data_IF_364083806277
#
_entry.id   IF_364083806277
#
_cell.length_a   1.000
_cell.length_b   1.000
_cell.length_c   1.000
_cell.angle_alpha   90.00
_cell.angle_beta   90.00
_cell.angle_gamma   90.00
#
_symmetry.space_group_name_H-M   'P 1'
#
loop_
_entity.id
_entity.type
_entity.pdbx_description
1 polymer ?
#
# COMPACT_ATOMS: atom_id res chain seq x y z
N UNK A 1 8.64 13.26 16.56
CA UNK A 1 8.91 11.63 17.59
C UNK A 1 9.76 11.12 17.03
N UNK A 2 11.70 11.05 17.54
CA UNK A 2 12.28 10.12 16.56
C UNK A 2 11.50 8.27 16.42
N UNK A 3 11.63 7.86 15.22
CA UNK A 3 11.07 7.10 15.42
C UNK A 3 11.78 5.75 15.53
N UNK A 4 11.31 4.90 16.78
CA UNK A 4 12.66 3.88 17.62
C UNK A 4 11.83 2.53 17.56
N UNK A 5 12.68 1.44 17.67
CA UNK A 5 12.06 0.29 17.90
C UNK A 5 10.94 0.00 18.16
N UNK A 6 11.00 0.49 19.88
CA UNK A 6 9.91 0.31 20.85
C UNK A 6 8.88 0.51 20.16
N UNK A 7 8.58 2.04 19.66
CA UNK A 7 7.26 2.30 18.67
C UNK A 7 6.84 1.74 17.37
N UNK A 8 8.19 1.02 16.84
CA UNK A 8 7.59 0.13 15.75
C UNK A 8 6.83 -1.33 16.50
N UNK A 9 7.24 -1.73 17.34
CA UNK A 9 6.85 -2.77 17.86
C UNK A 9 5.86 -2.20 18.84
N UNK A 10 5.03 -1.66 19.24
CA UNK A 10 4.48 -1.48 19.85
C UNK A 10 2.84 -0.97 18.88
N UNK A 11 2.92 -0.49 17.17
CA UNK A 11 2.36 -0.30 16.78
C UNK A 11 1.81 -1.46 15.86
N UNK A 12 3.05 -2.60 15.72
CA UNK A 12 2.42 -3.86 15.17
C UNK A 12 1.65 -4.95 16.12
N UNK A 13 1.76 -4.82 17.43
CA UNK A 13 0.86 -5.07 18.55
C UNK A 13 -0.03 -4.35 19.09
N UNK A 14 -0.26 -3.09 18.66
CA UNK A 14 -1.45 -2.50 18.34
C UNK A 14 -2.23 -3.03 17.68
N UNK A 15 -1.82 -2.88 16.01
CA UNK A 15 -2.26 -3.46 15.02
C UNK A 15 -2.77 -5.16 15.04
N UNK A 16 -2.70 -5.56 16.21
CA UNK A 16 -3.20 -6.97 16.19
C UNK A 16 -1.89 -8.24 15.98
N UNK A 17 -0.73 -7.99 15.67
CA UNK A 17 -0.01 -8.14 15.00
C UNK A 17 0.99 -9.55 16.41
N UNK A 18 1.49 -10.97 16.29
CA UNK A 18 1.98 -10.96 16.92
C UNK A 18 3.47 -10.65 16.68
N UNK A 19 4.07 -11.25 18.49
CA UNK A 19 5.68 -10.52 18.15
C UNK A 19 6.08 -11.14 17.29
N UNK A 20 7.22 -10.72 15.89
CA UNK A 20 7.54 -10.36 15.04
C UNK A 20 9.28 -10.76 15.07
N UNK A 21 9.97 -11.61 14.37
CA UNK A 21 11.04 -11.98 14.18
C UNK A 21 12.28 -10.75 14.36
N UNK A 22 12.88 -10.67 15.24
CA UNK A 22 13.97 -9.88 15.13
C UNK A 22 14.66 -9.46 13.88
N UNK A 23 14.87 -9.76 12.76
CA UNK A 23 15.31 -9.24 11.70
C UNK A 23 14.17 -8.72 11.07
N UNK A 24 12.78 -9.31 11.04
CA UNK A 24 11.70 -8.47 10.15
C UNK A 24 11.86 -6.87 10.79
N UNK A 25 11.79 -6.72 12.17
CA UNK A 25 11.55 -5.97 12.79
C UNK A 25 12.83 -4.63 12.49
N UNK A 26 14.05 -4.95 12.53
CA UNK A 26 15.39 -4.71 12.03
C UNK A 26 14.98 -4.37 10.64
N UNK A 27 14.75 -5.01 9.82
CA UNK A 27 14.37 -4.62 8.12
C UNK A 27 13.25 -3.63 8.26
N UNK A 28 12.13 -3.11 8.85
CA UNK A 28 11.34 -2.39 8.90
C UNK A 28 11.95 -1.61 9.86
N UNK A 29 13.02 -1.17 10.79
CA UNK A 29 13.45 0.10 11.21
C UNK A 29 14.24 0.99 10.21
N UNK A 30 15.22 -0.52 9.53
CA UNK A 30 16.22 0.67 8.93
C UNK A 30 15.49 1.08 7.63
N UNK A 31 14.25 0.72 7.21
CA UNK A 31 13.84 1.52 6.19
C UNK A 31 13.03 2.74 6.49
N UNK A 32 12.59 3.02 7.48
CA UNK A 32 11.72 3.87 8.14
C UNK A 32 12.98 4.89 8.64
N UNK A 33 13.88 4.98 9.35
CA UNK A 33 15.34 5.29 9.34
C UNK A 33 15.44 5.91 8.12
N UNK A 34 15.87 5.18 7.23
CA UNK A 34 16.26 5.39 5.64
C UNK A 34 15.53 6.89 5.23
N UNK A 35 14.40 6.62 5.26
CA UNK A 35 13.20 7.19 5.07
C UNK A 35 13.14 8.69 5.94
N UNK A 36 13.25 8.62 6.96
CA UNK A 36 13.01 9.70 8.26
C UNK A 36 14.32 10.38 7.63
N UNK A 37 15.51 10.03 7.34
CA UNK A 37 16.69 11.04 6.99
C UNK A 37 16.28 11.72 5.53
N UNK A 38 15.32 11.01 4.76
CA UNK A 38 15.07 12.32 3.48
C UNK A 38 13.97 13.58 3.72
N UNK A 39 13.76 12.86 5.04
CA UNK A 39 12.51 14.60 5.50
C UNK A 39 11.49 14.34 4.84
N UNK A 40 11.42 13.71 3.74
CA UNK A 40 10.20 13.50 2.92
C UNK A 40 8.80 12.63 3.43
N UNK A 41 8.83 12.02 4.19
CA UNK A 41 7.73 11.24 4.83
C UNK A 41 7.05 11.14 5.82
N UNK A 42 7.43 12.24 6.62
CA UNK A 42 6.95 12.35 7.70
C UNK A 42 5.30 12.11 8.15
N UNK A 43 4.18 12.31 7.09
CA UNK A 43 2.97 11.94 7.37
C UNK A 43 3.07 9.69 7.44
N UNK A 44 3.26 9.46 6.66
CA UNK A 44 3.84 7.92 6.40
C UNK A 44 4.43 7.38 7.60
N UNK A 45 5.33 8.10 8.22
CA UNK A 45 6.12 7.86 9.47
C UNK A 45 5.35 7.52 10.62
N UNK A 46 4.66 8.91 10.81
CA UNK A 46 3.48 9.11 11.97
C UNK A 46 2.53 8.33 11.78
N UNK A 47 1.71 7.72 10.59
CA UNK A 47 0.99 6.75 9.92
C UNK A 47 1.41 5.18 11.20
N UNK A 48 2.38 5.20 10.39
CA UNK A 48 3.40 3.70 10.52
C UNK A 48 2.86 3.82 13.03
N UNK A 49 3.94 4.67 12.78
CA UNK A 49 3.82 4.88 14.57
C UNK A 49 2.62 4.83 15.45
N UNK A 50 1.67 5.19 14.56
CA UNK A 50 0.11 5.47 15.27
C UNK A 50 -1.01 4.29 15.09
N UNK A 51 -0.91 3.47 14.03
CA UNK A 51 -1.32 2.38 13.56
C UNK A 51 -1.77 1.45 14.54
N UNK A 52 -3.28 1.47 14.43
CA UNK A 52 -3.65 0.57 15.60
C UNK A 52 -5.20 -0.76 14.90
N UNK A 53 -4.84 -0.86 13.53
CA UNK A 53 -5.10 -1.75 12.78
C UNK A 53 -4.70 -2.11 11.76
N UNK A 54 -4.60 -3.81 11.51
CA UNK A 54 -4.00 -4.58 11.03
C UNK A 54 -4.10 -3.96 9.40
N UNK A 55 -5.25 -3.93 9.23
CA UNK A 55 -5.05 -3.33 7.22
C UNK A 55 -5.05 -1.91 6.91
N UNK A 56 -4.82 -0.86 7.98
CA UNK A 56 -4.31 0.36 7.97
C UNK A 56 -2.57 -0.01 8.21
N UNK A 57 -1.81 -0.47 9.29
CA UNK A 57 -1.05 -1.08 9.14
C UNK A 57 -0.40 -1.40 7.83
N UNK A 58 -0.97 -2.79 7.58
CA UNK A 58 -0.32 -3.61 6.10
C UNK A 58 -0.52 -2.20 5.14
N UNK A 59 -1.21 -1.48 4.90
CA UNK A 59 -1.48 -0.46 3.78
C UNK A 59 -0.01 0.24 3.76
N UNK A 60 -0.40 0.93 4.95
CA UNK A 60 1.30 2.06 5.49
C UNK A 60 2.21 0.86 5.16
N UNK A 61 2.69 -0.16 5.07
CA UNK A 61 3.90 -1.07 5.10
C UNK A 61 4.39 -1.35 3.75
N UNK A 62 3.41 -1.41 2.98
CA UNK A 62 3.35 -1.45 1.52
C UNK A 62 3.63 -0.32 1.05
N UNK A 63 3.12 1.03 1.38
CA UNK A 63 3.86 2.44 0.88
C UNK A 63 5.31 2.65 1.13
N UNK A 64 5.69 2.56 2.79
CA UNK A 64 6.96 2.39 3.11
C UNK A 64 7.92 1.65 2.50
N UNK A 65 7.48 0.45 1.71
CA UNK A 65 8.35 -0.63 1.14
C UNK A 65 8.42 0.15 -0.19
N UNK A 66 7.40 0.16 -0.85
CA UNK A 66 7.71 1.27 -2.36
C UNK A 66 8.17 2.46 -2.21
N UNK A 67 8.08 3.60 -1.09
CA UNK A 67 8.90 4.78 -0.94
C UNK A 67 10.47 4.04 -0.51
N UNK A 68 10.84 3.31 0.02
CA UNK A 68 12.05 2.72 0.36
C UNK A 68 12.81 2.58 -0.36
N UNK A 69 12.30 1.22 -1.52
CA UNK A 69 12.98 1.09 -3.23
C UNK A 69 13.35 2.05 -3.90
N UNK A 70 12.43 3.15 -4.16
CA UNK A 70 12.32 4.40 -4.85
C UNK A 70 13.21 4.96 -4.55
N UNK A 71 13.46 5.63 -3.10
CA UNK A 71 14.31 5.94 -2.41
C UNK A 71 16.19 5.56 -2.51
N UNK A 72 15.77 4.10 -2.31
CA UNK A 72 17.33 3.38 -2.49
C UNK A 72 17.75 4.04 -4.03
N UNK A 73 16.91 3.41 -5.18
CA UNK A 73 17.89 3.72 -6.33
C UNK A 73 17.85 5.17 -7.15
N UNK A 74 17.45 5.88 -5.94
CA UNK A 74 18.32 7.44 -6.37
C UNK A 74 16.47 8.14 -7.07
N UNK A 75 15.54 7.21 -6.54
CA UNK A 75 14.54 7.92 -7.69
C UNK A 75 13.44 8.84 -6.48
N UNK A 76 13.37 10.01 -6.02
CA UNK A 76 13.08 10.53 -4.92
C UNK A 76 10.79 10.53 -5.28
N UNK A 77 10.59 10.21 -4.45
CA UNK A 77 9.06 10.57 -4.27
C UNK A 77 8.34 12.14 -2.96
N UNK A 78 7.40 12.52 -4.36
CA UNK A 78 6.34 12.83 -3.16
C UNK A 78 5.66 12.57 -2.53
N UNK A 79 5.52 12.49 -1.29
CA UNK A 79 4.18 11.92 -0.16
C UNK A 79 3.14 12.26 -0.52
N UNK A 80 1.77 11.81 -0.46
CA UNK A 80 0.26 12.48 -0.74
C UNK A 80 0.52 13.84 -1.37
N UNK A 81 0.95 13.34 -3.14
CA UNK A 81 1.14 14.72 -3.69
C UNK A 81 -0.42 14.67 -4.22
N UNK A 82 -0.85 16.24 -4.11
CA UNK A 82 -1.93 16.82 -4.80
C UNK A 82 -1.84 17.36 -6.40
N UNK A 83 -2.44 16.88 -7.51
CA UNK A 83 -2.43 17.05 -8.57
C UNK A 83 -2.43 18.81 -8.99
N UNK A 84 -3.74 19.20 -8.27
CA UNK A 84 -4.60 20.39 -8.54
C UNK A 84 -4.67 21.23 -7.04
N UNK A 85 -4.17 22.53 -6.69
CA UNK A 85 -3.93 22.89 -5.42
C UNK A 85 -5.80 22.92 -4.58
N UNK A 86 -6.66 22.75 -5.45
CA UNK A 86 -7.84 22.88 -4.60
C UNK A 86 -8.39 21.39 -4.22
N UNK A 87 -7.52 20.37 -5.11
CA UNK A 87 -8.43 18.93 -4.62
C UNK A 87 -8.45 18.60 -3.08
N UNK A 88 -9.40 17.60 -2.87
CA UNK A 88 -9.36 17.29 -1.43
C UNK A 88 -8.95 16.21 -1.33
N UNK A 89 -8.54 15.54 -1.94
CA UNK A 89 -7.94 14.34 -1.91
C UNK A 89 -6.47 14.30 -2.70
N UNK A 90 -5.74 13.25 -2.08
CA UNK A 90 -3.61 13.80 -2.50
C UNK A 90 -3.87 11.95 -3.56
N UNK A 91 -2.86 11.85 -3.83
CA UNK A 91 -2.17 10.64 -4.97
C UNK A 91 -1.31 10.25 -3.75
N UNK A 92 -0.94 9.04 -3.65
CA UNK A 92 -0.01 8.16 -2.58
C UNK A 92 1.21 8.73 -2.82
N UNK A 93 1.93 8.78 -4.24
CA UNK A 93 2.87 9.21 -4.37
C UNK A 93 3.15 9.80 -5.62
N UNK A 94 4.22 10.98 -6.12
CA UNK A 94 4.32 11.75 -7.59
C UNK A 94 5.73 11.06 -7.29
N UNK A 95 6.47 10.66 -8.86
CA UNK A 95 7.58 10.52 -9.45
C UNK A 95 8.02 11.70 -9.98
N UNK A 96 8.75 12.73 -10.03
CA UNK A 96 9.44 13.41 -11.12
C UNK A 96 10.26 12.93 -11.95
N UNK A 97 10.18 12.90 -13.82
CA UNK A 97 10.98 12.17 -14.28
C UNK A 97 12.10 13.47 -14.96
N UNK A 98 13.35 13.12 -14.96
CA UNK A 98 14.12 13.71 -16.08
C UNK A 98 13.77 14.89 -17.09
N UNK A 99 12.71 13.40 -17.92
CA UNK A 99 12.36 14.98 -18.76
C UNK A 99 11.15 15.87 -18.77
N UNK A 100 10.72 16.04 -17.42
CA UNK A 100 9.54 17.13 -16.49
C UNK A 100 8.49 17.03 -15.92
N UNK A 101 8.49 15.32 -17.24
CA UNK A 101 6.87 15.28 -16.83
C UNK A 101 6.85 14.56 -15.55
N UNK A 102 5.79 13.90 -14.91
CA UNK A 102 5.41 13.21 -13.13
C UNK A 102 5.14 11.92 -13.57
N UNK A 103 5.36 11.01 -13.17
CA UNK A 103 4.55 9.67 -12.84
C UNK A 103 3.83 9.59 -11.44
N UNK A 104 2.22 9.22 -11.18
CA UNK A 104 1.54 9.17 -10.37
C UNK A 104 1.44 7.83 -9.55
N UNK A 105 1.49 7.13 -9.17
CA UNK A 105 1.00 6.07 -7.95
C UNK A 105 -0.09 6.14 -7.02
N UNK A 106 -1.15 5.28 -7.31
CA UNK A 106 -1.91 4.84 -6.33
C UNK A 106 -1.82 3.81 -5.84
N UNK A 107 -1.53 3.49 -4.78
CA UNK A 107 -1.35 1.85 -4.27
C UNK A 107 -2.33 1.27 -2.84
N UNK A 108 -2.67 0.08 -3.73
CA UNK A 108 -3.87 -0.70 -2.67
C UNK A 108 -3.19 -1.61 -2.29
N UNK A 109 -3.15 -2.41 -1.48
CA UNK A 109 -3.11 -3.85 -1.08
C UNK A 109 -4.44 -4.62 -1.03
N UNK A 110 -4.41 -5.46 -2.11
CA UNK A 110 -5.52 -6.45 -1.97
C UNK A 110 -5.30 -7.58 -1.14
N UNK A 111 -6.07 -7.86 0.19
CA UNK A 111 -6.08 -8.78 1.03
C UNK A 111 -6.83 -9.98 0.30
N UNK A 112 -6.20 -11.23 0.26
CA UNK A 112 -7.40 -11.92 -0.39
C UNK A 112 -8.64 -11.99 0.48
N UNK A 113 -9.65 -12.26 -0.06
CA UNK A 113 -10.90 -12.89 0.25
C UNK A 113 -11.04 -13.74 1.24
N UNK A 114 -11.77 -13.42 2.55
CA UNK A 114 -11.55 -13.94 3.40
C UNK A 114 -12.55 -15.77 3.17
N UNK A 115 -13.16 -15.79 2.11
CA UNK A 115 -13.69 -16.56 1.47
C UNK A 115 -12.87 -17.55 0.78
N UNK A 116 -11.82 -16.54 -0.20
CA UNK A 116 -10.99 -17.49 -1.00
C UNK A 116 -9.58 -18.09 0.56
N UNK A 117 -9.44 -17.18 1.47
CA UNK A 117 -8.45 -17.91 2.20
C UNK A 117 -9.19 -19.47 2.87
N UNK A 118 -10.23 -19.65 3.19
CA UNK A 118 -10.70 -20.62 3.81
C UNK A 118 -10.60 -21.73 2.93
N UNK A 119 -11.56 -21.10 1.53
CA UNK A 119 -11.65 -22.55 0.11
C UNK A 119 -10.07 -23.01 -0.14
N UNK A 120 -8.72 -22.39 0.05
CA UNK A 120 -7.32 -22.48 0.25
C UNK A 120 -7.19 -23.47 1.84
N UNK A 121 -7.37 -22.94 2.47
CA UNK A 121 -7.52 -24.14 4.34
C UNK A 121 -8.14 -24.99 4.07
N UNK A 122 -9.59 -25.46 3.78
CA UNK A 122 -9.99 -26.34 3.35
C UNK A 122 -9.44 -27.16 2.54
N UNK A 123 -9.02 -26.97 1.12
CA UNK A 123 -8.03 -27.88 0.31
C UNK A 123 -6.72 -28.34 0.73
N UNK A 124 -6.18 -27.38 1.77
CA UNK A 124 -5.06 -27.54 2.19
C UNK A 124 -5.34 -28.85 2.73
N UNK A 125 -6.67 -29.00 4.07
CA UNK A 125 -6.64 -29.97 5.08
C UNK A 125 -7.39 -31.10 4.56
N UNK A 126 -7.31 -31.03 3.22
CA UNK A 126 -8.14 -32.22 2.51
C UNK A 126 -6.88 -33.65 1.24
N UNK A 127 -6.35 -32.12 1.04
CA UNK A 127 -5.17 -33.09 -0.07
C UNK A 127 -4.07 -32.57 0.41
N UNK A 128 -3.41 -33.56 -0.14
CA UNK A 128 -1.24 -33.90 -0.42
C UNK A 128 -1.28 -33.24 -1.70
N UNK A 129 -1.94 -32.33 -2.51
CA UNK A 129 -1.60 -32.36 -3.75
C UNK A 129 -2.51 -31.04 -4.06
N UNK A 130 -1.47 -29.84 -4.62
CA UNK A 130 -2.07 -28.57 -4.91
C UNK A 130 -3.16 -28.30 -6.33
N UNK A 131 -3.96 -28.47 -6.61
CA UNK A 131 -5.33 -27.64 -7.58
C UNK A 131 -6.38 -27.15 -6.78
N UNK A 132 -6.23 -25.51 -6.84
CA UNK A 132 -7.19 -24.78 -7.02
C UNK A 132 -7.66 -24.76 -8.10
N UNK A 133 -8.67 -25.44 -8.64
CA UNK A 133 -9.48 -24.91 -9.98
C UNK A 133 -10.63 -23.79 -9.22
N UNK A 134 -10.69 -22.64 -9.67
CA UNK A 134 -11.60 -21.59 -9.41
C UNK A 134 -12.47 -21.81 -10.66
N UNK A 135 -13.79 -21.77 -11.02
CA UNK A 135 -14.22 -21.98 -11.86
C UNK A 135 -14.86 -21.07 -12.75
N UNK A 136 -15.28 -20.86 -14.16
CA UNK A 136 -15.23 -19.33 -14.75
C UNK A 136 -15.85 -18.33 -14.00
N UNK A 137 -17.29 -18.56 -13.03
CA UNK A 137 -17.87 -18.06 -12.16
C UNK A 137 -17.44 -17.15 -11.28
N UNK A 138 -16.44 -17.85 -10.73
CA UNK A 138 -15.36 -17.58 -9.72
C UNK A 138 -14.60 -16.55 -10.34
N UNK A 139 -14.25 -17.12 -11.35
CA UNK A 139 -12.86 -15.88 -12.07
C UNK A 139 -13.88 -14.66 -12.70
N UNK A 140 -14.39 -14.87 -12.91
CA UNK A 140 -15.48 -13.63 -13.42
C UNK A 140 -16.08 -13.01 -12.02
N UNK A 141 -16.39 -13.14 -11.21
CA UNK A 141 -17.13 -13.07 -9.68
C UNK A 141 -14.88 -11.52 -8.99
N UNK A 142 -14.24 -12.64 -9.53
CA UNK A 142 -13.13 -12.04 -8.37
C UNK A 142 -12.44 -10.31 -9.61
N UNK A 143 -12.95 -10.95 -11.33
CA UNK A 143 -12.19 -9.60 -11.95
C UNK A 143 -13.06 -8.28 -11.72
N UNK A 144 -14.39 -8.74 -11.41
CA UNK A 144 -15.21 -7.61 -11.02
C UNK A 144 -14.87 -7.11 -10.02
N UNK A 145 -14.68 -8.04 -8.79
CA UNK A 145 -14.09 -7.48 -7.37
C UNK A 145 -13.04 -6.74 -7.35
N UNK A 146 -12.09 -6.87 -8.46
CA UNK A 146 -10.86 -6.12 -8.79
C UNK A 146 -10.79 -4.91 -9.60
N UNK A 147 -11.65 -5.43 -10.75
CA UNK A 147 -11.86 -3.39 -10.96
C UNK A 147 -12.60 -2.59 -10.38
N UNK A 148 -13.88 -3.17 -9.64
CA UNK A 148 -14.70 -2.52 -8.29
C UNK A 148 -13.66 -1.77 -7.72
N UNK A 149 -12.83 -2.37 -7.21
CA UNK A 149 -11.58 -1.70 -5.92
C UNK A 149 -10.78 -0.86 -6.72
N UNK A 150 -10.43 -1.37 -8.33
CA UNK A 150 -9.68 -0.03 -8.97
C UNK A 150 -10.34 0.88 -8.90
N UNK A 151 -11.63 1.08 -9.18
CA UNK A 151 -12.18 2.27 -9.69
C UNK A 151 -12.68 3.15 -8.18
N UNK A 152 -13.30 2.34 -7.68
CA UNK A 152 -13.23 2.95 -5.76
C UNK A 152 -11.71 3.93 -5.14
N UNK A 153 -10.77 3.39 -5.99
CA UNK A 153 -9.69 4.49 -5.71
C UNK A 153 -9.61 5.84 -6.61
N UNK A 154 -10.32 5.90 -7.81
CA UNK A 154 -10.28 6.68 -8.54
C UNK A 154 -11.57 8.08 -8.57
N UNK A 155 -12.71 6.82 -9.18
CA UNK A 155 -14.15 7.30 -9.11
C UNK A 155 -14.75 7.18 -7.65
N UNK A 156 -15.57 8.26 -6.98
CA UNK A 156 -16.82 8.29 -6.48
C UNK A 156 -17.61 7.31 -6.46
N UNK A 157 -18.94 6.99 -5.50
CA UNK A 157 -19.93 6.49 -5.84
C UNK A 157 -20.87 6.87 -7.04
N UNK A 158 -20.41 7.93 -7.54
CA UNK A 158 -21.55 8.33 -8.76
C UNK A 158 -20.64 8.02 -9.73
N UNK A 159 -19.11 7.67 -10.07
CA UNK A 159 -18.52 7.22 -11.24
C UNK A 159 -18.00 8.62 -11.55
N UNK A 160 -17.85 9.93 -10.63
CA UNK A 160 -17.11 10.79 -10.90
C UNK A 160 -16.01 10.69 -10.45
N UNK A 161 -14.57 11.18 -11.20
CA UNK A 161 -13.36 10.83 -11.00
C UNK A 161 -13.32 12.11 -10.00
N UNK A 162 -12.05 11.53 -9.07
CA UNK A 162 -11.70 12.58 -7.93
C UNK A 162 -10.16 12.09 -8.26
N UNK A 163 -9.66 11.35 -8.51
CA UNK A 163 -7.77 11.43 -8.29
C UNK A 163 -7.56 11.09 -10.06
N UNK A 164 -6.45 11.23 -10.42
CA UNK A 164 -6.11 11.66 -11.88
C UNK A 164 -6.57 12.40 -12.88
N UNK A 165 -6.89 14.17 -12.52
CA UNK A 165 -7.89 14.57 -13.18
C UNK A 165 -7.27 15.46 -13.81
N UNK A 166 -5.73 15.27 -14.75
CA UNK A 166 -4.73 15.68 -15.02
C UNK A 166 -3.98 14.68 -15.74
N UNK A 167 -4.45 15.00 -17.14
CA UNK A 167 -3.40 14.38 -17.80
C UNK A 167 -1.57 14.87 -18.55
N UNK A 168 -0.94 14.49 -17.92
CA UNK A 168 0.45 15.13 -18.73
C UNK A 168 0.30 15.16 -20.33
N UNK A 169 0.50 16.33 -21.29
CA UNK A 169 0.66 16.35 -22.19
C UNK A 169 1.38 14.57 -22.97
N UNK A 170 1.10 13.97 -23.23
CA UNK A 170 1.09 12.67 -23.92
C UNK A 170 1.77 12.70 -25.05
N UNK A 171 3.17 12.18 -25.02
CA UNK A 171 3.66 11.65 -26.42
C UNK A 171 3.60 11.91 -27.59
#
# INVERSE_FOLDING_TARGET
MPLNRQTIEAAIKASGGAEQPDDQIEGLFTKLVYLEATGRYGQLLKGIAKSNNTSNFLALLLEVTFAYQFETAGLPLDYEAKQVPEQTSSIDFRMKVPSGEAAYFELRLLQQDQRTAEDIAKQLAATKVYEVVKDGEDEQAEVLRLQGTLLSKVENAEGKPFKFLETGEGF
#
